data_IF_161239306179
#
_entry.id   IF_161239306179
#
_cell.length_a   1.000
_cell.length_b   1.000
_cell.length_c   1.000
_cell.angle_alpha   90.00
_cell.angle_beta   90.00
_cell.angle_gamma   90.00
#
_symmetry.space_group_name_H-M   'P 1'
#
loop_
_entity.id
_entity.type
_entity.pdbx_description
1 polymer ?
#
# COMPACT_ATOMS: atom_id res chain seq x y z
N UNK A 1 -13.39 48.35 18.99
CA UNK A 1 -13.81 48.81 17.26
C UNK A 1 -13.21 47.53 16.91
N UNK A 2 -14.39 46.51 16.33
CA UNK A 2 -14.48 45.14 15.91
C UNK A 2 -14.01 45.27 14.21
N UNK A 3 -12.90 44.66 13.78
CA UNK A 3 -12.57 44.26 12.83
C UNK A 3 -13.58 43.92 11.02
N UNK A 4 -13.43 45.05 10.62
CA UNK A 4 -14.32 44.46 9.65
C UNK A 4 -14.20 43.59 8.47
N UNK A 5 -15.17 42.62 8.15
CA UNK A 5 -15.10 41.67 7.57
C UNK A 5 -15.81 41.46 5.72
N UNK A 6 -15.42 40.86 5.30
CA UNK A 6 -15.50 41.00 3.52
C UNK A 6 -17.60 40.41 3.92
N UNK A 7 -18.32 41.03 3.39
CA UNK A 7 -19.70 41.16 3.03
C UNK A 7 -20.27 39.74 1.76
N UNK A 8 -19.36 39.84 1.10
CA UNK A 8 -19.78 39.21 -0.47
C UNK A 8 -18.33 39.14 -0.91
N UNK A 9 -18.41 38.71 -2.15
CA UNK A 9 -17.35 37.75 -2.84
C UNK A 9 -16.94 36.29 -1.94
N UNK A 10 -15.86 36.21 -2.95
CA UNK A 10 -15.19 34.84 -3.08
C UNK A 10 -14.61 34.71 -1.40
N UNK A 11 -14.13 35.79 -0.73
CA UNK A 11 -13.53 35.07 0.46
C UNK A 11 -14.73 35.42 1.74
N UNK A 12 -15.95 35.70 1.55
CA UNK A 12 -16.61 35.76 2.24
C UNK A 12 -17.09 34.70 3.57
N UNK A 13 -17.13 34.90 4.74
CA UNK A 13 -17.42 33.81 5.52
C UNK A 13 -16.12 33.07 6.18
N UNK A 14 -14.79 33.56 5.12
CA UNK A 14 -13.07 33.06 5.32
C UNK A 14 -12.18 33.65 6.14
N UNK A 15 -12.53 34.85 6.03
CA UNK A 15 -11.54 35.55 6.26
C UNK A 15 -11.77 36.19 8.11
N UNK A 16 -10.65 36.02 8.81
CA UNK A 16 -11.05 36.04 10.14
C UNK A 16 -9.68 36.91 10.78
N UNK A 17 -9.93 38.19 11.24
CA UNK A 17 -8.76 38.59 11.49
C UNK A 17 -7.85 37.85 12.59
N UNK A 18 -6.62 38.11 12.41
CA UNK A 18 -5.35 37.44 13.64
C UNK A 18 -4.49 38.18 14.50
N UNK A 19 -4.11 39.62 14.10
CA UNK A 19 -3.68 40.75 14.25
C UNK A 19 -3.43 41.18 15.46
N UNK A 20 -2.52 41.56 16.19
CA UNK A 20 -2.54 42.87 17.11
C UNK A 20 -1.77 44.34 16.81
N UNK A 21 -2.83 44.93 16.58
CA UNK A 21 -2.38 46.62 16.09
C UNK A 21 -1.42 47.20 17.07
N UNK A 22 -1.15 46.69 18.48
CA UNK A 22 -0.86 47.13 19.53
C UNK A 22 0.78 47.13 19.30
N UNK A 23 0.97 46.09 18.64
CA UNK A 23 2.35 44.81 18.51
C UNK A 23 3.12 45.33 17.04
N UNK A 24 2.07 46.64 16.19
CA UNK A 24 2.43 46.82 14.37
C UNK A 24 1.78 45.47 13.93
N UNK A 25 1.24 44.11 14.18
CA UNK A 25 0.67 42.86 13.35
C UNK A 25 -0.64 43.59 12.94
N UNK A 26 -0.81 43.81 11.98
CA UNK A 26 -2.10 43.37 10.72
C UNK A 26 -2.20 42.17 10.00
N UNK A 27 -2.02 40.99 10.68
CA UNK A 27 -2.57 39.25 10.43
C UNK A 27 -4.02 39.09 10.01
N UNK A 28 -4.56 38.81 8.78
CA UNK A 28 -5.64 37.92 8.74
C UNK A 28 -4.87 36.45 8.79
N UNK A 29 -6.21 35.84 8.82
CA UNK A 29 -6.16 34.56 8.86
C UNK A 29 -7.48 33.96 7.68
N UNK A 30 -6.90 33.32 6.63
CA UNK A 30 -8.00 32.82 5.65
C UNK A 30 -8.39 31.60 5.84
N UNK A 31 -9.67 31.04 6.15
CA UNK A 31 -10.07 29.38 5.73
C UNK A 31 -10.21 29.14 4.84
N UNK A 32 -10.28 27.41 4.96
CA UNK A 32 -11.01 26.57 3.76
C UNK A 32 -10.27 26.97 2.83
N UNK A 33 -9.10 27.53 2.25
CA UNK A 33 -8.30 27.51 1.38
C UNK A 33 -8.77 26.75 -0.10
N UNK A 34 -9.13 27.36 -1.12
CA UNK A 34 -9.35 26.91 -2.30
C UNK A 34 -8.03 26.53 -3.30
N UNK A 35 -7.99 25.85 -4.55
CA UNK A 35 -7.09 26.21 -5.00
C UNK A 35 -7.10 27.83 -5.90
N UNK A 36 -8.42 28.26 -6.22
CA UNK A 36 -8.53 29.10 -6.72
C UNK A 36 -8.34 30.29 -5.93
N UNK A 37 -8.16 30.42 -4.82
CA UNK A 37 -7.13 31.36 -4.04
C UNK A 37 -5.81 31.25 -4.34
N UNK A 38 -5.32 30.68 -5.02
CA UNK A 38 -3.77 31.09 -5.82
C UNK A 38 -3.70 32.51 -6.35
N UNK A 39 -2.82 33.08 -5.45
CA UNK A 39 -2.47 34.00 -5.95
C UNK A 39 -1.53 35.43 -5.30
N UNK A 40 -1.63 36.52 -6.09
CA UNK A 40 -0.22 37.18 -5.43
C UNK A 40 -1.56 38.24 -4.02
N UNK A 41 -1.24 38.61 -2.78
CA UNK A 41 -1.89 39.34 -1.88
C UNK A 41 -1.25 40.32 -1.73
N UNK A 42 -1.95 41.66 -1.78
CA UNK A 42 -1.05 43.01 -1.09
C UNK A 42 -1.40 43.29 0.43
N UNK A 43 -1.01 43.84 1.11
CA UNK A 43 -1.26 44.39 2.47
C UNK A 43 -0.70 45.58 2.51
N UNK A 44 -1.47 46.57 2.77
CA UNK A 44 -1.74 47.92 2.96
C UNK A 44 -2.25 48.00 4.43
N UNK A 45 -1.41 49.22 4.89
CA UNK A 45 -1.45 49.45 6.26
C UNK A 45 -1.64 51.48 6.45
N UNK A 46 -2.32 51.99 6.46
CA UNK A 46 -2.60 53.46 6.55
C UNK A 46 -2.89 53.56 8.08
N UNK A 47 -2.03 54.49 8.16
CA UNK A 47 -2.44 55.43 9.66
C UNK A 47 -2.74 57.04 9.32
N UNK A 48 -3.98 57.57 8.89
CA UNK A 48 -4.02 58.77 8.95
C UNK A 48 -3.28 59.90 10.06
N UNK A 49 -2.53 60.82 9.97
CA UNK A 49 -2.51 61.38 8.49
C UNK A 49 -1.33 60.35 7.36
N UNK A 50 -0.44 59.57 7.82
CA UNK A 50 0.37 59.13 6.72
C UNK A 50 -0.19 58.60 5.53
N UNK A 51 -0.84 58.92 4.51
CA UNK A 51 -2.08 58.74 3.23
C UNK A 51 -0.83 57.27 2.68
N UNK A 52 0.29 56.70 2.86
CA UNK A 52 0.89 56.00 2.17
C UNK A 52 2.05 54.97 2.99
N UNK A 53 1.42 54.21 3.27
CA UNK A 53 2.83 53.07 3.77
C UNK A 53 2.82 52.29 3.32
N UNK A 54 4.19 51.31 3.26
CA UNK A 54 4.78 50.21 2.42
C UNK A 54 3.72 48.86 2.04
N UNK A 55 3.25 49.11 0.46
CA UNK A 55 2.58 48.04 0.04
C UNK A 55 4.01 46.67 0.40
N UNK A 56 3.15 45.62 1.34
CA UNK A 56 3.94 44.69 1.07
C UNK A 56 3.13 43.80 0.26
N UNK A 57 3.73 42.32 -0.15
CA UNK A 57 3.65 41.49 -1.40
C UNK A 57 3.53 40.06 -0.79
N UNK A 58 2.58 39.08 -0.80
CA UNK A 58 2.41 38.16 -0.46
C UNK A 58 1.94 37.13 -1.68
N UNK A 59 2.78 35.69 -1.90
CA UNK A 59 2.53 34.98 -2.97
C UNK A 59 1.71 34.16 -2.31
N UNK A 60 0.98 33.35 -2.13
CA UNK A 60 -0.21 31.97 -1.74
C UNK A 60 -0.16 31.13 -2.30
N UNK A 61 0.35 30.18 -2.32
CA UNK A 61 0.34 28.95 -3.84
C UNK A 61 -0.43 27.62 -2.81
N UNK A 62 -1.84 27.41 -2.89
CA UNK A 62 -2.42 26.46 -2.73
C UNK A 62 -2.19 25.22 -3.53
N UNK A 63 -1.48 24.14 -3.27
CA UNK A 63 -0.81 22.97 -3.49
C UNK A 63 -2.13 21.48 -2.87
N UNK A 64 -1.62 20.89 -3.91
CA UNK A 64 -2.43 19.38 -3.03
C UNK A 64 -1.49 18.98 -2.10
N UNK A 65 -1.86 18.83 -1.09
CA UNK A 65 -0.80 17.97 -0.22
C UNK A 65 -0.80 16.43 -0.05
N UNK A 66 -0.39 15.64 -1.43
CA UNK A 66 -0.43 14.27 -0.82
C UNK A 66 0.44 13.91 0.29
N UNK A 67 0.62 14.10 1.44
CA UNK A 67 1.18 13.44 2.11
C UNK A 67 1.52 11.66 2.79
N UNK A 68 0.59 11.43 2.48
CA UNK A 68 -0.39 10.17 2.82
C UNK A 68 -0.59 9.27 1.74
N UNK A 69 -1.22 9.63 0.44
CA UNK A 69 -1.51 8.47 -0.22
C UNK A 69 -0.21 7.70 -0.96
N UNK A 70 0.66 8.65 -1.53
CA UNK A 70 1.92 7.79 -1.94
C UNK A 70 3.05 6.92 -0.93
N UNK A 71 3.04 7.16 0.66
CA UNK A 71 3.81 6.44 1.51
C UNK A 71 2.65 4.74 1.30
N UNK A 72 1.47 5.32 1.44
CA UNK A 72 0.63 3.86 1.58
C UNK A 72 0.55 3.28 0.70
N UNK A 73 0.74 3.65 -0.81
CA UNK A 73 0.69 2.99 -1.67
C UNK A 73 1.99 2.46 -2.11
N UNK A 74 2.93 3.18 -1.85
CA UNK A 74 4.76 2.16 -1.45
C UNK A 74 4.57 1.08 -0.46
N UNK A 75 3.80 1.42 0.35
CA UNK A 75 3.95 0.68 1.96
C UNK A 75 3.20 -0.84 1.07
N UNK A 76 2.18 -0.84 0.61
CA UNK A 76 1.32 -1.65 0.12
C UNK A 76 1.92 -2.43 -0.81
N UNK A 77 2.05 -2.10 -1.99
CA UNK A 77 3.19 -2.43 -3.26
C UNK A 77 3.75 -3.54 -2.54
N UNK A 78 5.14 -3.17 -1.57
CA UNK A 78 6.06 -3.76 -1.03
C UNK A 78 5.66 -4.98 -0.27
N UNK A 79 5.28 -4.48 0.11
CA UNK A 79 4.33 -5.41 1.62
C UNK A 79 3.91 -6.73 0.92
N UNK A 80 3.07 -6.50 -0.12
CA UNK A 80 2.49 -7.34 -0.75
C UNK A 80 3.56 -8.25 -1.45
N UNK A 81 4.19 -7.81 -2.32
CA UNK A 81 5.51 -8.68 -2.47
C UNK A 81 6.19 -9.33 -1.78
N UNK A 82 6.53 -8.70 -1.08
CA UNK A 82 7.41 -9.52 0.12
C UNK A 82 6.59 -10.49 0.96
N UNK A 83 5.41 -10.31 0.87
CA UNK A 83 4.02 -11.72 1.34
C UNK A 83 3.82 -12.79 0.21
N UNK A 84 4.17 -11.68 -0.94
CA UNK A 84 3.91 -13.30 -1.83
C UNK A 84 5.01 -14.05 -1.88
N UNK A 85 6.04 -13.35 -2.15
CA UNK A 85 7.73 -14.01 -2.00
C UNK A 85 7.61 -15.12 -0.57
N UNK A 86 7.10 -14.62 0.37
CA UNK A 86 7.20 -15.61 1.32
C UNK A 86 6.20 -16.84 1.53
N UNK A 87 5.14 -16.45 0.84
CA UNK A 87 3.78 -17.37 0.59
C UNK A 87 4.75 -18.68 -0.37
N UNK A 88 4.99 -18.36 -1.59
CA UNK A 88 5.67 -19.55 -2.82
C UNK A 88 6.69 -19.71 -1.64
N UNK A 89 7.72 -19.16 -1.03
CA UNK A 89 8.74 -19.89 -0.62
C UNK A 89 8.53 -21.27 0.48
N UNK A 90 7.12 -20.86 0.98
CA UNK A 90 6.86 -21.83 2.10
C UNK A 90 6.04 -22.77 1.16
N UNK A 91 5.35 -22.69 0.07
CA UNK A 91 4.90 -23.58 -0.66
C UNK A 91 5.68 -24.13 -1.31
N UNK A 92 6.70 -23.84 -1.97
CA UNK A 92 7.82 -25.34 -2.31
C UNK A 92 8.27 -25.99 -1.21
N UNK A 93 9.11 -25.15 -0.65
CA UNK A 93 9.22 -25.69 0.85
C UNK A 93 8.33 -27.01 1.12
N UNK A 94 7.19 -27.04 1.37
CA UNK A 94 6.52 -27.66 1.55
C UNK A 94 6.21 -28.52 0.94
N UNK A 95 5.72 -28.39 -0.22
CA UNK A 95 5.59 -29.48 -2.08
C UNK A 95 6.86 -30.05 -1.75
N UNK A 96 8.05 -29.65 -1.83
CA UNK A 96 8.98 -30.69 -2.13
C UNK A 96 9.46 -31.31 -0.92
N UNK A 97 9.37 -31.11 0.40
CA UNK A 97 9.17 -31.56 1.65
C UNK A 97 8.44 -32.88 1.66
N UNK A 98 6.85 -32.67 0.83
CA UNK A 98 5.90 -33.56 0.45
C UNK A 98 6.06 -34.80 -0.30
N UNK A 99 6.98 -34.21 -1.89
CA UNK A 99 7.51 -34.77 -2.59
C UNK A 99 8.30 -35.50 -1.90
N UNK A 100 8.95 -35.51 -1.38
CA UNK A 100 10.53 -36.13 -0.67
C UNK A 100 9.70 -37.07 0.09
N UNK A 101 8.93 -36.87 1.04
CA UNK A 101 7.96 -38.24 1.74
C UNK A 101 7.85 -38.72 1.35
N UNK A 102 6.76 -38.27 -0.07
CA UNK A 102 6.16 -39.21 -0.91
C UNK A 102 7.09 -40.50 -1.51
N UNK A 103 8.54 -39.86 -2.05
CA UNK A 103 9.27 -40.81 -2.76
C UNK A 103 9.85 -41.68 -2.03
N UNK A 104 10.00 -41.68 -0.56
CA UNK A 104 10.72 -43.12 0.55
C UNK A 104 8.65 -44.11 0.33
N UNK A 105 7.91 -43.47 0.78
CA UNK A 105 6.77 -44.40 0.68
C UNK A 105 6.66 -44.88 -0.73
N UNK A 106 6.49 -44.65 -1.90
CA UNK A 106 6.85 -45.07 -3.17
C UNK A 106 7.86 -45.98 -3.35
N UNK A 107 9.41 -46.30 -2.87
CA UNK A 107 10.12 -46.96 -2.58
C UNK A 107 9.82 -48.07 -1.81
N UNK A 108 9.41 -47.97 -0.14
CA UNK A 108 8.58 -49.21 0.23
C UNK A 108 7.74 -50.11 -0.91
N UNK A 109 6.83 -49.36 -1.46
CA UNK A 109 5.77 -50.14 -2.28
C UNK A 109 5.88 -50.71 -3.40
N UNK A 110 7.17 -50.16 -4.22
CA UNK A 110 7.84 -50.64 -5.20
C UNK A 110 8.19 -52.08 -4.55
N UNK A 111 9.24 -51.96 -3.59
CA UNK A 111 9.86 -53.12 -2.82
C UNK A 111 9.28 -54.34 -2.67
N UNK A 112 8.00 -53.88 -2.17
CA UNK A 112 6.97 -54.82 -1.52
C UNK A 112 6.27 -55.90 -2.70
N UNK A 113 6.49 -55.07 -3.64
CA UNK A 113 5.43 -55.49 -4.89
C UNK A 113 6.01 -56.83 -5.74
N UNK A 114 7.51 -56.67 -5.84
CA UNK A 114 8.47 -57.03 -6.50
C UNK A 114 9.06 -58.72 -6.26
N UNK A 115 8.52 -58.51 -4.58
CA UNK A 115 9.02 -60.34 -4.79
C UNK A 115 7.51 -61.07 -4.87
N UNK A 116 6.24 -60.36 -4.64
CA UNK A 116 4.95 -61.21 -4.61
C UNK A 116 4.40 -61.13 -5.81
N UNK A 117 5.09 -60.27 -6.94
CA UNK A 117 4.77 -60.47 -8.30
C UNK A 117 5.81 -61.99 -8.96
N UNK A 118 6.94 -61.87 -8.24
CA UNK A 118 8.01 -62.97 -9.22
C UNK A 118 7.64 -64.32 -8.03
N UNK A 119 7.21 -64.35 -6.89
CA UNK A 119 6.46 -65.60 -6.86
C UNK A 119 4.97 -65.96 -6.88
N UNK A 120 4.07 -65.49 -7.67
CA UNK A 120 3.19 -65.41 -8.33
C UNK A 120 3.61 -66.17 -9.65
N UNK A 121 4.29 -65.57 -10.07
CA UNK A 121 4.59 -65.87 -11.82
C UNK A 121 5.57 -67.20 -12.03
N UNK A 122 6.45 -67.64 -10.31
CA UNK A 122 6.95 -68.54 -10.07
C UNK A 122 6.09 -70.04 -10.11
N UNK A 123 4.78 -69.29 -9.22
CA UNK A 123 3.27 -70.15 -9.27
C UNK A 123 3.18 -70.97 -10.22
N UNK A 124 2.56 -69.92 -10.85
CA UNK A 124 1.89 -69.99 -12.33
C UNK A 124 2.98 -71.41 -12.90
N UNK A 125 3.93 -71.20 -12.93
CA UNK A 125 5.46 -71.43 -13.86
C UNK A 125 5.12 -72.94 -13.27
N UNK A 126 4.68 -73.43 -12.05
CA UNK A 126 4.89 -74.53 -11.70
C UNK A 126 3.85 -75.36 -12.10
N UNK A 127 2.48 -74.62 -11.50
CA UNK A 127 0.71 -75.27 -12.10
C UNK A 127 1.21 -76.07 -13.57
N UNK A 128 1.52 -75.13 -14.63
CA UNK A 128 2.06 -75.37 -15.89
C UNK A 128 2.72 -76.26 -16.30
N UNK A 129 3.58 -76.37 -15.79
CA UNK A 129 4.69 -77.69 -15.88
C UNK A 129 4.27 -79.00 -15.16
N UNK A 130 3.41 -78.97 -13.99
CA UNK A 130 2.48 -80.09 -13.63
C UNK A 130 1.29 -80.73 -14.70
N UNK A 131 0.82 -79.80 -14.84
CA UNK A 131 -0.55 -79.92 -16.23
C UNK A 131 -0.21 -80.63 -17.26
N UNK A 132 1.20 -80.29 -18.12
CA UNK A 132 1.85 -80.51 -18.93
C UNK A 132 1.90 -82.12 -18.74
N UNK A 133 2.61 -82.43 -17.69
CA UNK A 133 3.33 -83.72 -17.29
C UNK A 133 2.26 -84.74 -17.18
N UNK A 134 0.69 -84.34 -17.09
CA UNK A 134 -0.54 -85.11 -16.46
C UNK A 134 -1.21 -85.83 -18.04
N UNK A 135 -1.28 -85.01 -18.96
CA UNK A 135 -1.66 -85.86 -20.27
C UNK A 135 -0.91 -86.63 -21.41
#
# INVERSE_FOLDING_TARGET
>A
MDPFKPMSGRFKDRVVWNGNPERYDASIMLWKLRFDDNGTYTCQVKNPPDVDGLVGEIRLSVVQTVRFSEIYFLALAIGSACALMVIIVIGVVLFQHFRKRRWASRAHKVVEITPKEEERLNQEKKVAVYLEDTD
#
